data_IF_015211012310
#
_entry.id   IF_015211012310
#
_cell.length_a   1.000
_cell.length_b   1.000
_cell.length_c   1.000
_cell.angle_alpha   90.00
_cell.angle_beta   90.00
_cell.angle_gamma   90.00
#
_symmetry.space_group_name_H-M   'P 1'
#
loop_
_entity.id
_entity.type
_entity.pdbx_description
1 polymer ?
#
# COMPACT_ATOMS: atom_id res chain seq x y z
N UNK A 1 13.22 7.74 -3.00
CA UNK A 1 13.20 6.40 -2.88
C UNK A 1 11.93 6.52 -4.22
N UNK A 2 11.00 7.46 -4.00
CA UNK A 2 10.16 7.37 -5.11
C UNK A 2 10.75 7.35 -6.68
N UNK A 3 11.91 8.55 -6.97
CA UNK A 3 12.39 8.77 -7.85
C UNK A 3 13.44 7.87 -8.24
N UNK A 4 14.39 6.63 -7.38
CA UNK A 4 14.75 5.91 -8.31
C UNK A 4 13.80 4.63 -8.43
N UNK A 5 12.91 4.22 -8.03
CA UNK A 5 11.70 3.33 -8.64
C UNK A 5 11.35 3.79 -9.91
N UNK A 6 10.93 4.93 -10.15
CA UNK A 6 10.37 5.85 -11.12
C UNK A 6 11.22 5.63 -12.23
N UNK A 7 12.68 6.00 -12.06
CA UNK A 7 13.53 5.83 -13.08
C UNK A 7 13.71 4.00 -12.86
N UNK A 8 13.65 2.98 -12.47
CA UNK A 8 13.59 1.81 -12.65
C UNK A 8 12.40 1.62 -13.60
N UNK A 9 11.21 1.78 -13.01
CA UNK A 9 10.35 1.63 -13.55
C UNK A 9 10.35 2.12 -15.72
N UNK A 10 10.96 3.50 -15.55
CA UNK A 10 10.99 4.04 -16.96
C UNK A 10 11.80 2.96 -17.86
N UNK A 11 13.27 2.68 -17.17
CA UNK A 11 14.33 1.49 -17.72
C UNK A 11 13.59 0.69 -18.12
N UNK A 12 12.78 -0.08 -17.06
CA UNK A 12 11.84 -1.30 -17.73
C UNK A 12 11.25 -0.84 -18.99
N UNK A 13 10.50 -0.14 -19.15
CA UNK A 13 9.67 -0.14 -20.07
C UNK A 13 10.51 0.13 -21.26
N UNK A 14 11.87 0.92 -21.74
CA UNK A 14 12.65 0.82 -22.38
C UNK A 14 13.12 -0.10 -22.75
N UNK A 15 13.54 -1.26 -21.60
CA UNK A 15 14.22 -2.06 -22.07
C UNK A 15 13.40 -3.44 -22.05
N UNK A 16 11.75 -3.70 -22.74
CA UNK A 16 11.19 -4.58 -22.59
C UNK A 16 11.08 -5.16 -23.91
N UNK A 17 11.37 -4.15 -24.67
CA UNK A 17 11.05 -4.64 -26.45
C UNK A 17 12.76 -5.09 -26.88
N UNK A 18 13.52 -5.11 -26.05
CA UNK A 18 14.68 -5.03 -26.44
C UNK A 18 15.11 -6.67 -27.00
N UNK A 19 16.27 -6.71 -27.72
CA UNK A 19 16.49 -7.98 -27.82
C UNK A 19 16.68 -9.29 -26.44
N UNK A 20 15.89 -10.47 -26.37
CA UNK A 20 16.30 -11.12 -25.45
C UNK A 20 17.39 -12.03 -25.25
N UNK A 21 18.25 -12.00 -26.47
CA UNK A 21 19.48 -13.08 -26.37
C UNK A 21 20.15 -11.77 -25.26
N UNK A 22 20.17 -10.67 -25.01
CA UNK A 22 21.21 -9.46 -24.22
C UNK A 22 20.59 -8.73 -23.23
N UNK A 23 19.39 -9.02 -23.02
CA UNK A 23 18.20 -8.18 -22.40
C UNK A 23 17.59 -9.12 -21.18
N UNK A 24 18.24 -9.58 -19.76
CA UNK A 24 17.11 -9.53 -18.84
C UNK A 24 15.57 -9.51 -18.96
N UNK A 25 15.48 -8.02 -19.22
CA UNK A 25 14.41 -7.61 -19.31
C UNK A 25 13.10 -8.00 -20.03
N UNK A 26 14.03 -8.07 -21.34
CA UNK A 26 13.15 -8.58 -22.41
C UNK A 26 13.15 -10.12 -22.83
N UNK A 27 13.99 -10.72 -21.69
CA UNK A 27 13.97 -12.10 -21.53
C UNK A 27 12.62 -12.77 -20.75
N UNK A 28 12.50 -11.99 -19.40
CA UNK A 28 11.31 -11.78 -18.55
C UNK A 28 9.93 -11.75 -19.13
N UNK A 29 10.04 -10.78 -20.53
CA UNK A 29 8.94 -9.97 -20.79
C UNK A 29 8.81 -11.52 -22.12
N UNK A 30 9.61 -11.76 -22.69
CA UNK A 30 9.25 -13.02 -23.71
C UNK A 30 8.78 -14.20 -23.20
N UNK A 31 8.70 -14.48 -21.54
CA UNK A 31 8.67 -15.49 -21.25
C UNK A 31 7.09 -15.21 -20.57
N UNK A 32 6.54 -14.41 -19.91
CA UNK A 32 5.48 -13.56 -19.92
C UNK A 32 5.73 -13.69 -18.44
N UNK A 33 3.99 -13.37 -17.76
CA UNK A 33 3.74 -13.01 -16.56
C UNK A 33 4.03 -13.36 -15.43
N UNK A 34 3.83 -15.38 -16.17
CA UNK A 34 4.35 -16.17 -14.79
C UNK A 34 5.75 -16.52 -14.67
N UNK A 35 6.48 -16.53 -15.47
CA UNK A 35 7.85 -16.48 -15.13
C UNK A 35 8.34 -15.44 -14.27
N UNK A 36 7.84 -14.27 -14.46
CA UNK A 36 8.00 -12.97 -13.66
C UNK A 36 7.72 -13.01 -12.30
N UNK A 37 6.18 -13.70 -12.48
CA UNK A 37 5.44 -13.62 -10.67
C UNK A 37 6.86 -14.98 -9.88
N UNK A 38 6.93 -15.86 -10.95
CA UNK A 38 8.19 -16.95 -10.09
C UNK A 38 9.40 -16.36 -9.72
N UNK A 39 9.78 -15.71 -10.42
CA UNK A 39 11.49 -14.18 -9.92
C UNK A 39 10.79 -13.77 -8.80
N UNK A 40 9.85 -13.14 -8.89
CA UNK A 40 9.97 -12.29 -7.82
C UNK A 40 9.32 -12.86 -6.56
N UNK A 41 8.51 -13.97 -6.31
CA UNK A 41 8.40 -15.07 -5.35
C UNK A 41 9.88 -15.61 -4.76
N UNK A 42 11.03 -15.89 -5.84
CA UNK A 42 12.19 -16.65 -5.88
C UNK A 42 12.86 -15.56 -4.46
N UNK A 43 12.82 -13.99 -4.74
CA UNK A 43 13.46 -13.00 -4.70
C UNK A 43 13.03 -12.73 -2.90
N UNK A 44 12.09 -12.59 -2.78
CA UNK A 44 11.13 -12.78 -1.47
C UNK A 44 11.48 -13.55 -0.57
N UNK A 45 11.44 -14.87 -1.23
CA UNK A 45 11.91 -16.35 -0.49
C UNK A 45 13.61 -15.76 0.01
N UNK A 46 14.36 -15.63 -0.72
CA UNK A 46 15.57 -15.25 -0.26
C UNK A 46 15.84 -14.48 0.50
N UNK A 47 15.18 -13.23 0.37
CA UNK A 47 15.23 -11.97 1.46
C UNK A 47 14.93 -12.35 2.53
N UNK A 48 13.56 -13.13 3.28
CA UNK A 48 13.48 -13.85 4.36
C UNK A 48 14.42 -15.10 4.82
N UNK A 49 15.00 -15.76 3.79
CA UNK A 49 16.10 -16.65 4.20
C UNK A 49 17.26 -16.25 4.78
N UNK A 50 17.70 -14.96 4.47
CA UNK A 50 18.86 -14.52 4.68
C UNK A 50 18.50 -13.41 5.74
N UNK A 51 17.46 -12.89 6.21
CA UNK A 51 17.29 -11.93 7.30
C UNK A 51 17.11 -12.91 8.12
N UNK A 52 16.40 -14.11 8.31
CA UNK A 52 16.47 -15.38 9.49
C UNK A 52 18.32 -15.43 10.06
N UNK A 53 18.73 -15.74 9.15
CA UNK A 53 20.49 -16.17 9.21
C UNK A 53 21.28 -14.96 9.45
N UNK A 54 20.42 -13.93 9.37
CA UNK A 54 21.31 -12.77 10.25
C UNK A 54 22.13 -12.03 8.89
N UNK A 55 22.28 -12.20 7.36
CA UNK A 55 22.86 -11.64 6.42
C UNK A 55 22.29 -10.81 6.02
N UNK A 56 22.52 -9.51 6.89
CA UNK A 56 22.33 -8.05 6.59
C UNK A 56 23.01 -7.48 4.86
N UNK A 57 23.70 -7.75 4.46
CA UNK A 57 24.24 -7.59 3.02
C UNK A 57 23.89 -8.50 1.87
N UNK A 58 23.22 -9.70 2.37
CA UNK A 58 22.57 -10.76 1.32
C UNK A 58 21.41 -10.04 1.08
N UNK A 59 20.42 -9.69 2.32
CA UNK A 59 19.13 -9.36 2.32
C UNK A 59 18.95 -7.64 1.20
N UNK A 60 20.05 -7.11 1.71
CA UNK A 60 20.50 -5.66 1.12
C UNK A 60 19.98 -6.10 -0.42
N UNK A 61 21.18 -6.97 -0.93
CA UNK A 61 21.22 -7.16 -2.75
C UNK A 61 19.58 -7.92 -2.77
N UNK A 62 19.16 -9.49 -1.86
CA UNK A 62 17.70 -9.89 -2.77
C UNK A 62 16.23 -8.90 -2.25
N UNK A 63 16.85 -7.59 -1.42
CA UNK A 63 15.76 -6.75 -1.36
C UNK A 63 16.03 -6.09 -3.03
N UNK A 64 16.93 -5.41 -3.37
CA UNK A 64 17.13 -5.14 -4.79
C UNK A 64 17.03 -5.62 -6.06
N UNK A 65 16.69 -6.56 -5.94
CA UNK A 65 16.60 -7.94 -7.20
C UNK A 65 14.92 -7.95 -7.11
N UNK A 66 14.33 -7.75 -5.62
CA UNK A 66 12.76 -7.97 -5.26
C UNK A 66 12.13 -6.82 -5.89
N UNK A 67 12.67 -5.64 -5.47
CA UNK A 67 11.83 -4.06 -5.89
C UNK A 67 12.30 -4.58 -7.61
N UNK A 68 13.52 -4.82 -7.84
CA UNK A 68 13.55 -5.23 -9.74
C UNK A 68 12.28 -6.01 -10.20
N UNK A 69 12.38 -7.14 -9.97
CA UNK A 69 11.21 -8.09 -10.05
C UNK A 69 9.69 -7.39 -9.81
N UNK A 70 9.48 -6.90 -8.91
CA UNK A 70 8.46 -6.38 -8.56
C UNK A 70 7.94 -5.36 -9.76
N UNK A 71 8.93 -4.35 -10.17
CA UNK A 71 8.60 -3.33 -10.88
C UNK A 71 8.47 -3.84 -12.27
N UNK A 72 9.40 -4.56 -12.46
CA UNK A 72 8.63 -5.76 -14.01
C UNK A 72 7.70 -6.07 -14.14
N UNK A 73 6.93 -6.81 -13.21
CA UNK A 73 5.33 -7.11 -12.99
C UNK A 73 4.44 -6.01 -12.92
N UNK A 74 4.90 -4.77 -12.60
CA UNK A 74 3.95 -3.50 -12.28
C UNK A 74 3.67 -3.15 -13.74
N UNK A 75 5.31 -2.99 -14.81
CA UNK A 75 4.93 -3.19 -15.93
C UNK A 75 3.74 -3.88 -16.80
N UNK A 76 4.07 -5.02 -16.61
CA UNK A 76 3.40 -6.15 -17.67
C UNK A 76 2.37 -5.92 -17.17
N UNK A 77 1.44 -5.26 -15.80
CA UNK A 77 0.20 -5.46 -15.44
C UNK A 77 -0.43 -4.35 -15.89
N UNK A 78 0.27 -3.13 -15.92
CA UNK A 78 -0.40 -1.84 -16.77
C UNK A 78 -0.09 -0.78 -14.92
N UNK A 79 0.09 -1.40 -13.83
CA UNK A 79 0.25 -0.73 -12.69
C UNK A 79 1.46 0.54 -12.50
N UNK A 80 1.33 1.77 -12.27
CA UNK A 80 2.35 2.84 -12.28
C UNK A 80 3.09 3.07 -10.24
N UNK A 81 4.29 3.13 -10.35
CA UNK A 81 4.52 3.28 -8.89
C UNK A 81 3.74 4.70 -8.27
N UNK A 82 3.33 5.44 -9.02
CA UNK A 82 2.39 6.48 -8.56
C UNK A 82 0.97 5.68 -7.95
N UNK A 83 0.70 4.76 -8.45
CA UNK A 83 -0.52 4.19 -8.17
C UNK A 83 -0.34 3.37 -6.95
N UNK A 84 0.56 3.14 -6.76
CA UNK A 84 1.24 2.09 -5.54
C UNK A 84 1.76 3.30 -4.39
N UNK A 85 2.03 4.18 -4.61
CA UNK A 85 2.30 5.27 -3.86
C UNK A 85 0.83 5.85 -3.15
N UNK A 86 0.11 5.96 -4.23
CA UNK A 86 -1.53 7.05 -4.15
C UNK A 86 -2.15 5.71 -2.91
N UNK A 87 -2.11 4.71 -3.20
CA UNK A 87 -2.60 3.29 -2.29
C UNK A 87 -2.14 3.52 -1.05
N UNK A 88 -0.81 3.76 -1.20
CA UNK A 88 -0.04 3.92 0.48
C UNK A 88 0.28 5.14 1.06
N UNK A 89 -0.01 6.06 0.58
CA UNK A 89 -0.56 7.31 1.53
C UNK A 89 -1.99 7.08 2.10
N UNK A 90 -2.78 6.28 1.14
CA UNK A 90 -4.40 5.99 1.50
C UNK A 90 -4.35 5.23 2.66
N UNK A 91 -3.56 4.33 3.08
CA UNK A 91 -3.34 3.36 3.89
C UNK A 91 -2.87 3.75 5.48
N UNK A 92 -1.87 4.93 5.15
CA UNK A 92 -1.18 6.34 6.14
C UNK A 92 -2.05 7.01 6.93
N UNK A 93 -2.98 7.16 5.75
CA UNK A 93 -3.96 8.34 6.34
C UNK A 93 -5.23 7.38 7.41
N UNK A 94 -5.35 6.05 6.89
CA UNK A 94 -6.22 5.07 7.63
C UNK A 94 -5.36 4.49 8.76
N UNK A 95 -4.16 3.86 8.65
CA UNK A 95 -3.72 3.11 9.72
C UNK A 95 -2.40 3.64 10.34
N UNK A 96 -2.09 4.90 9.66
CA UNK A 96 -1.07 5.41 10.54
C UNK A 96 0.21 4.96 9.44
N UNK A 97 1.37 5.35 9.80
CA UNK A 97 2.83 5.09 8.91
C UNK A 97 3.39 3.83 9.27
N UNK A 98 3.30 3.67 10.43
CA UNK A 98 3.66 2.54 10.74
C UNK A 98 3.23 2.11 12.02
N UNK A 99 2.68 2.53 12.94
CA UNK A 99 1.90 2.94 14.20
C UNK A 99 0.53 3.74 13.89
N UNK A 100 -0.95 2.48 14.28
CA UNK A 100 -2.26 3.10 14.49
C UNK A 100 -2.32 4.24 15.07
N UNK A 101 -2.56 5.60 15.08
CA UNK A 101 -2.87 6.57 15.66
C UNK A 101 -3.80 6.33 16.94
N UNK A 102 -3.62 6.37 17.90
CA UNK A 102 -4.45 6.03 19.31
C UNK A 102 -5.89 6.48 18.37
N UNK A 103 -7.12 5.77 18.36
CA UNK A 103 -8.25 6.46 18.31
C UNK A 103 -8.54 7.78 19.27
N UNK A 104 -8.58 8.84 18.91
CA UNK A 104 -9.36 9.71 19.44
C UNK A 104 -10.42 9.39 20.44
N UNK A 105 -10.11 8.36 21.71
CA UNK A 105 -10.87 8.62 22.56
C UNK A 105 -11.53 9.44 23.16
N UNK A 106 -11.28 10.64 23.03
CA UNK A 106 -12.24 11.66 24.01
C UNK A 106 -12.93 11.73 22.79
N UNK A 107 -13.44 11.32 22.11
CA UNK A 107 -14.72 12.05 20.91
C UNK A 107 -16.58 10.95 21.21
N UNK A 108 -15.63 9.63 21.82
CA UNK A 108 -17.17 8.63 22.37
C UNK A 108 -17.13 8.91 23.48
N UNK A 109 -16.43 9.25 25.10
CA UNK A 109 -16.74 9.93 26.17
C UNK A 109 -17.71 10.68 25.56
N UNK A 110 -17.03 11.79 25.07
CA UNK A 110 -18.29 13.09 25.18
C UNK A 110 -19.44 13.04 24.09
N UNK A 111 -19.35 12.14 23.22
CA UNK A 111 -20.49 11.62 22.71
C UNK A 111 -21.57 10.97 23.81
N UNK A 112 -21.64 10.29 24.94
CA UNK A 112 -21.96 9.47 26.20
C UNK A 112 -22.50 10.54 27.19
N UNK A 113 -21.93 12.11 27.00
CA UNK A 113 -22.41 12.98 28.44
C UNK A 113 -23.41 13.48 27.71
N UNK A 114 -24.17 14.02 28.65
CA UNK A 114 -25.50 14.44 28.51
C UNK A 114 -25.29 16.08 28.60
N UNK A 115 -25.41 17.10 27.99
CA UNK A 115 -25.53 18.50 27.98
C UNK A 115 -25.51 18.92 29.72
N UNK A 116 -25.82 18.39 30.34
CA UNK A 116 -25.30 19.34 32.08
C UNK A 116 -24.51 18.05 32.35
N UNK A 117 -24.03 17.33 32.20
CA UNK A 117 -22.84 16.28 32.63
C UNK A 117 -21.32 17.53 31.94
N UNK A 118 -21.39 17.81 30.66
CA UNK A 118 -20.44 18.88 30.44
C UNK A 118 -20.60 20.06 30.75
N UNK A 119 -21.63 20.35 31.04
CA UNK A 119 -21.92 22.30 31.77
C UNK A 119 -21.14 21.66 32.88
N UNK A 120 -21.27 20.89 33.96
CA UNK A 120 -21.01 20.11 35.27
C UNK A 120 -19.30 19.82 35.23
N UNK A 121 -18.69 19.48 34.23
CA UNK A 121 -17.52 19.52 34.13
C UNK A 121 -16.87 21.23 33.99
N UNK A 122 -17.20 21.76 33.52
CA UNK A 122 -17.08 23.21 33.00
C UNK A 122 -16.89 24.02 34.47
N UNK A 123 -18.09 23.97 35.17
CA UNK A 123 -18.37 24.58 36.60
C UNK A 123 -17.50 24.14 37.40
N UNK A 124 -16.79 22.75 37.11
CA UNK A 124 -15.80 22.03 38.12
C UNK A 124 -14.53 22.46 37.80
N UNK A 125 -14.33 23.42 36.67
CA UNK A 125 -12.82 23.36 36.41
C UNK A 125 -12.02 22.43 35.60
N UNK A 126 -12.77 20.98 35.21
CA UNK A 126 -12.40 20.22 34.51
C UNK A 126 -12.56 20.55 32.96
N UNK A 127 -11.52 19.74 31.94
CA UNK A 127 -11.58 20.77 30.06
C UNK A 127 -12.52 19.61 30.06
N UNK A 128 -13.44 19.81 29.41
CA UNK A 128 -14.37 19.10 28.42
C UNK A 128 -13.22 17.72 27.72
N UNK A 129 -13.73 16.41 27.14
CA UNK A 129 -12.99 15.68 26.47
C UNK A 129 -12.97 16.50 25.02
N UNK A 130 -12.27 16.34 23.77
CA UNK A 130 -12.37 16.94 23.02
C UNK A 130 -13.31 16.66 21.62
N UNK A 131 -14.01 17.39 20.94
CA UNK A 131 -15.17 17.07 20.52
C UNK A 131 -14.63 16.29 19.08
N UNK A 132 -14.90 14.89 18.65
CA UNK A 132 -14.67 13.98 17.78
C UNK A 132 -15.15 15.44 16.36
N UNK A 133 -13.42 15.56 15.80
CA UNK A 133 -13.79 15.66 14.40
C UNK A 133 -14.86 15.07 13.80
N UNK A 134 -15.69 15.59 13.19
CA UNK A 134 -16.36 14.45 12.13
C UNK A 134 -15.64 14.78 10.92
N UNK A 135 -14.95 13.83 10.51
CA UNK A 135 -14.05 13.72 9.59
C UNK A 135 -14.94 12.62 8.59
N UNK A 136 -15.88 13.51 7.82
CA UNK A 136 -17.41 13.00 7.40
C UNK A 136 -17.11 11.89 6.69
N UNK A 137 -17.34 10.81 7.07
CA UNK A 137 -17.47 8.92 6.54
C UNK A 137 -18.18 9.16 5.44
N UNK A 138 -18.02 9.39 4.41
CA UNK A 138 -18.75 9.32 2.98
C UNK A 138 -18.93 7.71 3.05
N UNK A 139 -20.31 7.02 2.77
CA UNK A 139 -20.56 5.36 2.56
C UNK A 139 -19.95 5.51 1.12
N UNK A 140 -19.06 4.74 1.39
CA UNK A 140 -18.72 3.40 0.39
C UNK A 140 -20.05 3.06 -0.28
N UNK A 141 -20.59 3.41 -1.01
CA UNK A 141 -21.72 3.30 -1.60
C UNK A 141 -20.91 1.52 -2.44
N UNK A 142 -21.97 0.64 -2.19
CA UNK A 142 -21.62 -0.90 -1.69
C UNK A 142 -22.02 -0.76 -3.67
N UNK A 143 -21.01 -0.89 -4.38
CA UNK A 143 -22.06 -1.46 -5.78
C UNK A 143 -22.96 -2.98 -5.73
N UNK A 144 -24.33 -2.74 -5.61
CA UNK A 144 -24.86 -4.22 -5.43
C UNK A 144 -24.61 -4.49 -6.70
N UNK A 145 -23.94 -6.16 -6.97
CA UNK A 145 -24.25 -6.69 -8.03
C UNK A 145 -25.75 -6.63 -8.80
N UNK A 146 -26.02 -6.00 -10.00
CA UNK A 146 -27.15 -6.08 -10.57
C UNK A 146 -27.20 -7.32 -11.28
N UNK A 147 -28.16 -8.03 -10.39
CA UNK A 147 -28.19 -9.52 -11.67
C UNK A 147 -28.64 -9.29 -13.12
N UNK A 148 -28.51 -10.04 -13.93
CA UNK A 148 -28.44 -10.32 -15.18
C UNK A 148 -29.64 -10.95 -15.46
N UNK A 149 -30.76 -9.88 -16.04
CA UNK A 149 -32.13 -9.86 -16.77
C UNK A 149 -31.75 -10.64 -18.07
N UNK A 150 -32.31 -12.06 -18.25
CA UNK A 150 -32.06 -12.23 -19.55
C UNK A 150 -33.40 -12.45 -20.43
N UNK A 151 -33.38 -11.65 -21.42
CA UNK A 151 -34.27 -10.92 -22.42
C UNK A 151 -34.85 -12.29 -23.15
N UNK A 152 -35.72 -12.89 -23.15
CA UNK A 152 -36.36 -14.19 -24.59
C UNK A 152 -35.92 -13.60 -25.69
#
# INVERSE_FOLDING_TARGET
>A
MSDSLERLYHAIIAAKDLDPATSRTARLFQHGPAKMAKKLAEEAIEVVIDAVNGKSDAVIRESADLLYNLSVLWVAAGVRPEDVWAEMDRRERAQGIAEKLPKAGGGKLRSKMTPDQLRAMVVAGIAPPPVAESVARRPIVALQSGRLKKRR
#
